data_IF_567549881935
#
_entry.id   IF_567549881935
#
_cell.length_a   1.000
_cell.length_b   1.000
_cell.length_c   1.000
_cell.angle_alpha   90.00
_cell.angle_beta   90.00
_cell.angle_gamma   90.00
#
_symmetry.space_group_name_H-M   'P 1'
#
loop_
_entity.id
_entity.type
_entity.pdbx_description
1 polymer ?
#
# COMPACT_ATOMS: atom_id res chain seq x y z
N UNK A 1 12.49 -9.66 -5.09
CA UNK A 1 12.52 -10.94 -5.35
C UNK A 1 11.74 -11.16 -7.04
N UNK A 2 10.47 -10.21 -7.92
CA UNK A 2 9.90 -10.47 -8.63
C UNK A 2 10.18 -10.96 -9.85
N UNK A 3 11.31 -9.96 -10.06
CA UNK A 3 11.96 -9.58 -10.87
C UNK A 3 12.99 -10.89 -11.33
N UNK A 4 13.78 -11.16 -10.34
CA UNK A 4 14.59 -12.71 -10.07
C UNK A 4 13.64 -13.33 -10.40
N UNK A 5 12.55 -14.27 -10.09
CA UNK A 5 11.51 -15.08 -10.14
C UNK A 5 10.90 -15.41 -11.51
N UNK A 6 10.69 -14.16 -12.30
CA UNK A 6 10.40 -13.92 -13.36
C UNK A 6 11.35 -13.81 -15.04
N UNK A 7 12.05 -13.73 -14.32
CA UNK A 7 13.59 -13.45 -15.53
C UNK A 7 13.71 -12.20 -15.96
N UNK A 8 13.20 -11.05 -15.17
CA UNK A 8 12.54 -9.85 -15.94
C UNK A 8 14.18 -9.05 -15.91
N UNK A 9 14.74 -8.26 -16.78
CA UNK A 9 16.01 -7.55 -17.17
C UNK A 9 15.68 -6.18 -17.31
N UNK A 10 14.35 -5.20 -17.43
CA UNK A 10 14.14 -4.21 -17.89
C UNK A 10 14.47 -3.17 -16.40
N UNK A 11 13.92 -2.39 -16.42
CA UNK A 11 13.80 -1.10 -14.93
C UNK A 11 13.37 -1.56 -14.19
N UNK A 12 13.79 -1.80 -13.07
CA UNK A 12 13.72 -2.32 -11.39
C UNK A 12 14.03 -1.20 -10.26
N UNK A 13 12.57 -1.26 -9.71
CA UNK A 13 13.12 -0.15 -8.71
C UNK A 13 11.78 -0.76 -7.53
N UNK A 14 11.57 0.40 -6.92
CA UNK A 14 11.13 0.10 -5.35
C UNK A 14 10.16 1.69 -5.06
N UNK A 15 9.21 1.95 -5.54
CA UNK A 15 8.69 3.31 -5.40
C UNK A 15 8.20 3.05 -3.57
N UNK A 16 8.70 4.41 -2.87
CA UNK A 16 8.00 4.25 -1.26
C UNK A 16 7.31 5.69 -1.11
N UNK A 17 6.23 5.51 -1.24
CA UNK A 17 5.49 6.77 -0.18
C UNK A 17 4.26 6.91 0.43
N UNK A 18 4.55 6.61 1.27
CA UNK A 18 3.44 5.80 2.02
C UNK A 18 2.03 4.80 1.63
N UNK A 19 1.17 5.43 1.85
CA UNK A 19 -0.48 4.72 1.72
C UNK A 19 -0.71 5.00 -0.17
N UNK A 20 0.76 5.89 -0.94
CA UNK A 20 0.35 6.25 -2.24
C UNK A 20 1.47 5.21 -3.00
N UNK A 21 1.93 4.50 -2.12
CA UNK A 21 2.80 3.65 -2.49
C UNK A 21 2.64 2.96 -4.46
N UNK A 22 1.63 2.36 -4.22
CA UNK A 22 1.01 1.70 -5.36
C UNK A 22 0.16 2.45 -6.14
N UNK A 23 0.02 3.48 -6.07
CA UNK A 23 -0.72 4.31 -6.73
C UNK A 23 0.83 5.19 -7.77
N UNK A 24 1.93 5.05 -7.01
CA UNK A 24 2.81 6.26 -7.72
C UNK A 24 3.83 5.01 -8.21
N UNK A 25 3.44 4.18 -8.02
CA UNK A 25 4.26 2.61 -8.71
C UNK A 25 3.67 2.19 -10.23
N UNK A 26 2.34 2.36 -10.19
CA UNK A 26 1.52 2.33 -11.61
C UNK A 26 1.68 3.46 -12.24
N UNK A 27 1.70 4.86 -11.45
CA UNK A 27 2.20 6.43 -12.18
C UNK A 27 3.45 5.89 -12.76
N UNK A 28 4.59 5.99 -12.03
CA UNK A 28 5.97 5.71 -12.67
C UNK A 28 5.86 4.34 -13.57
N UNK A 29 5.83 3.09 -14.01
CA UNK A 29 5.30 2.42 -14.80
C UNK A 29 4.67 3.13 -16.08
N UNK A 30 3.65 3.61 -15.87
CA UNK A 30 3.23 4.45 -17.50
C UNK A 30 3.91 5.40 -18.06
N UNK A 31 4.64 6.33 -16.73
CA UNK A 31 5.63 7.33 -17.60
C UNK A 31 6.83 7.09 -17.85
N UNK A 32 7.34 5.57 -17.55
CA UNK A 32 8.67 5.20 -18.07
C UNK A 32 7.91 4.01 -19.49
N UNK A 33 7.20 3.92 -19.46
CA UNK A 33 6.72 3.19 -20.83
C UNK A 33 6.30 4.57 -22.09
N UNK A 34 6.00 5.22 -20.91
CA UNK A 34 5.62 6.63 -22.59
C UNK A 34 6.91 7.14 -22.71
N UNK A 35 7.73 7.33 -21.79
CA UNK A 35 9.15 7.68 -22.47
C UNK A 35 9.93 6.84 -22.96
N UNK A 36 9.52 5.72 -23.64
CA UNK A 36 10.20 4.52 -24.05
C UNK A 36 11.15 3.65 -23.73
N UNK A 37 11.72 3.90 -22.34
CA UNK A 37 12.21 3.44 -21.50
C UNK A 37 11.81 1.82 -21.52
N UNK A 38 10.83 1.19 -21.30
CA UNK A 38 10.47 0.02 -21.09
C UNK A 38 9.12 -0.48 -22.25
N UNK A 39 8.53 -1.59 -22.91
CA UNK A 39 7.33 -2.07 -23.44
C UNK A 39 6.18 -2.89 -22.67
N UNK A 40 6.88 -3.10 -21.49
CA UNK A 40 6.01 -3.54 -20.32
C UNK A 40 6.61 -3.43 -18.88
N UNK A 41 5.89 -2.85 -18.22
CA UNK A 41 5.92 -2.99 -16.49
C UNK A 41 5.30 -3.97 -15.80
N UNK A 42 5.80 -4.27 -14.92
CA UNK A 42 5.19 -5.20 -13.71
C UNK A 42 4.53 -3.67 -12.93
N UNK A 43 4.11 -3.50 -12.10
CA UNK A 43 3.57 -2.20 -11.56
C UNK A 43 2.39 -2.52 -10.49
N UNK A 44 2.82 -2.33 -9.20
CA UNK A 44 2.48 -2.47 -8.02
C UNK A 44 2.70 -2.37 -6.64
N UNK A 45 1.59 -2.66 -5.72
CA UNK A 45 2.24 -2.61 -3.80
C UNK A 45 1.81 -3.43 -3.47
N UNK A 46 2.60 -4.09 -2.26
CA UNK A 46 2.09 -4.89 -1.23
C UNK A 46 2.56 -4.14 0.40
N UNK A 47 1.78 -4.70 1.26
CA UNK A 47 1.86 -4.41 2.58
C UNK A 47 1.46 -5.79 3.73
N UNK A 48 2.46 -5.62 4.80
CA UNK A 48 2.09 -6.31 5.45
C UNK A 48 2.28 -5.58 6.77
N UNK A 49 1.98 -4.37 7.23
CA UNK A 49 2.43 -4.10 8.25
C UNK A 49 1.53 -4.58 10.02
N UNK A 50 0.76 -5.74 10.06
CA UNK A 50 -0.39 -5.91 10.62
C UNK A 50 1.05 -6.63 11.90
N UNK A 51 1.60 -6.00 12.36
CA UNK A 51 3.08 -6.32 13.19
C UNK A 51 2.88 -5.55 14.40
N UNK A 52 3.11 -6.25 15.63
CA UNK A 52 2.92 -5.44 17.37
C UNK A 52 3.79 -3.65 17.04
N UNK A 53 4.80 -3.33 16.34
CA UNK A 53 5.58 -2.52 16.40
C UNK A 53 5.10 -1.33 15.47
N UNK A 54 4.00 -1.51 14.41
CA UNK A 54 3.41 -0.67 13.60
C UNK A 54 2.00 -0.48 14.16
N UNK A 55 1.30 -1.84 14.27
CA UNK A 55 -0.04 -1.02 14.72
C UNK A 55 0.12 -0.39 16.45
N UNK A 56 1.46 -0.51 17.60
CA UNK A 56 1.84 0.74 18.54
C UNK A 56 2.15 1.94 18.14
N UNK A 57 2.55 2.25 16.99
CA UNK A 57 3.20 2.96 16.27
C UNK A 57 2.10 4.14 15.73
N UNK A 58 1.14 3.30 15.07
CA UNK A 58 -0.39 4.03 14.51
C UNK A 58 -1.24 4.76 15.77
N UNK A 59 -1.36 3.12 16.76
CA UNK A 59 -2.44 3.58 17.55
C UNK A 59 -1.53 4.86 18.70
N UNK A 60 -0.48 5.64 19.03
CA UNK A 60 -0.24 6.80 19.82
C UNK A 60 -0.40 7.61 18.94
N UNK A 61 -0.75 7.74 17.73
CA UNK A 61 -0.97 8.93 16.81
C UNK A 61 -2.20 8.55 16.85
N UNK A 62 -3.15 8.24 17.38
CA UNK A 62 -4.52 8.14 16.99
C UNK A 62 -4.94 8.22 15.80
N UNK A 63 -4.23 7.54 14.94
CA UNK A 63 -4.65 6.79 13.37
C UNK A 63 -5.92 5.78 13.57
N UNK A 64 -5.78 4.90 14.02
CA UNK A 64 -6.39 4.05 14.38
C UNK A 64 -7.84 3.82 15.09
N UNK A 65 -8.85 3.55 14.26
CA UNK A 65 -9.73 3.39 15.30
C UNK A 65 -10.18 2.27 16.58
N UNK A 66 -10.50 2.83 17.66
CA UNK A 66 -10.44 2.32 19.03
C UNK A 66 -11.73 1.32 19.13
N UNK A 67 -12.50 1.28 18.22
CA UNK A 67 -13.85 0.20 18.19
C UNK A 67 -13.52 -0.99 18.10
N UNK A 68 -13.70 -1.67 19.28
CA UNK A 68 -13.00 -2.75 19.50
C UNK A 68 -14.32 -3.63 19.98
N UNK A 69 -15.22 -3.29 20.02
CA UNK A 69 -16.67 -3.61 20.67
C UNK A 69 -17.44 -4.72 19.37
N UNK A 70 -17.39 -3.30 18.23
CA UNK A 70 -17.78 -3.67 16.78
C UNK A 70 -16.83 -4.14 15.51
N UNK A 71 -15.54 -4.34 15.66
CA UNK A 71 -14.79 -4.65 14.84
C UNK A 71 -15.16 -4.50 13.11
N UNK A 72 -16.39 -5.27 12.93
CA UNK A 72 -16.79 -5.06 11.62
C UNK A 72 -17.55 -4.11 10.86
N UNK A 73 -18.16 -3.51 12.00
CA UNK A 73 -18.53 -1.99 11.89
C UNK A 73 -17.39 -0.86 11.60
N UNK A 74 -15.97 -1.20 12.41
CA UNK A 74 -15.25 0.24 12.13
C UNK A 74 -14.79 0.97 11.58
N UNK A 75 -14.44 -0.25 10.06
CA UNK A 75 -13.81 0.74 9.04
C UNK A 75 -15.09 1.61 8.51
N UNK A 76 -15.53 2.69 8.59
CA UNK A 76 -16.85 3.32 8.42
C UNK A 76 -16.20 5.43 7.59
N UNK A 77 -16.00 5.23 6.42
CA UNK A 77 -15.36 6.45 5.73
C UNK A 77 -16.38 6.97 5.68
N UNK A 78 -16.24 8.79 6.20
CA UNK A 78 -16.83 9.59 5.76
C UNK A 78 -17.89 9.71 6.86
N UNK A 79 -18.57 8.69 7.59
CA UNK A 79 -19.64 8.21 8.54
C UNK A 79 -19.08 9.57 9.57
N UNK A 80 -20.32 9.68 10.39
CA UNK A 80 -20.16 11.29 11.56
C UNK A 80 -19.09 10.28 12.65
N UNK A 81 -19.84 9.10 12.93
CA UNK A 81 -19.16 8.67 14.43
C UNK A 81 -17.76 7.89 14.32
N UNK A 82 -17.10 8.26 12.64
CA UNK A 82 -16.07 7.29 12.41
C UNK A 82 -14.50 8.26 13.54
N UNK A 83 -13.84 7.24 14.00
CA UNK A 83 -12.82 7.70 14.89
C UNK A 83 -11.47 7.22 14.35
N UNK A 84 -10.80 6.51 13.30
CA UNK A 84 -9.96 5.94 12.73
C UNK A 84 -9.68 5.18 11.62
N UNK A 85 -8.75 4.74 10.67
CA UNK A 85 -8.98 4.04 10.11
C UNK A 85 -8.18 2.33 10.65
N UNK A 86 -9.18 1.43 9.76
CA UNK A 86 -9.01 0.10 10.30
C UNK A 86 -7.38 -0.28 9.66
N UNK A 87 -6.01 -0.58 10.01
CA UNK A 87 -5.28 -1.15 9.34
C UNK A 87 -5.47 -3.12 8.44
N UNK A 88 -5.40 -2.74 7.59
CA UNK A 88 -5.42 -3.71 6.60
C UNK A 88 -3.88 -4.05 5.57
N UNK A 89 -3.86 -5.65 5.10
CA UNK A 89 -2.61 -6.03 4.67
C UNK A 89 -3.00 -6.64 3.27
N UNK A 90 -2.14 -6.74 2.26
CA UNK A 90 -2.40 -7.38 1.22
C UNK A 90 -1.47 -7.25 -0.27
N UNK A 91 -1.97 -7.13 -1.52
CA UNK A 91 -0.41 -7.06 -2.34
C UNK A 91 -1.49 -6.84 -3.72
N UNK A 92 -1.37 -5.88 -4.56
CA UNK A 92 -1.78 -5.94 -6.01
C UNK A 92 -0.51 -5.55 -6.88
N UNK A 93 -0.95 -6.16 -8.12
CA UNK A 93 0.05 -6.35 -8.98
C UNK A 93 -0.97 -6.00 -11.43
#
# INVERSE_FOLDING_TARGET
>A
MVAIHLGIRGPNMAVVTACATGTNAVGEAAEMIRRGQADVILAGGSEAAIVPIAMAGMAVTNALTSRNDEPTRASRPFDRDRDGFVMGEGSAV
#
